data_IF_988261698939
#
_entry.id   IF_988261698939
#
_cell.length_a   1.000
_cell.length_b   1.000
_cell.length_c   1.000
_cell.angle_alpha   90.00
_cell.angle_beta   90.00
_cell.angle_gamma   90.00
#
_symmetry.space_group_name_H-M   'P 1'
#
loop_
_entity.id
_entity.type
_entity.pdbx_description
1 polymer ?
#
# COMPACT_ATOMS: atom_id res chain seq x y z
N UNK A 1 13.74 25.78 15.16
CA UNK A 1 13.81 26.01 14.11
C UNK A 1 14.29 24.75 13.71
N UNK A 2 13.32 23.58 12.86
CA UNK A 2 13.84 22.18 12.56
C UNK A 2 13.84 22.50 11.35
N UNK A 3 15.49 22.42 10.75
CA UNK A 3 15.59 22.20 9.34
C UNK A 3 14.98 20.76 8.37
N UNK A 4 14.65 20.93 7.36
CA UNK A 4 13.98 20.62 6.63
C UNK A 4 14.75 20.10 5.57
N UNK A 5 14.72 18.31 6.25
CA UNK A 5 16.08 17.44 5.33
C UNK A 5 15.60 17.85 3.61
N UNK A 6 16.96 18.04 3.59
CA UNK A 6 17.60 18.27 2.24
C UNK A 6 16.87 17.47 1.05
N UNK A 7 15.79 17.71 -0.03
CA UNK A 7 14.87 16.93 -1.14
C UNK A 7 15.83 16.26 -1.85
N UNK A 8 17.08 16.63 -1.76
CA UNK A 8 18.15 15.80 -2.80
C UNK A 8 18.72 14.40 -2.61
N UNK A 9 19.05 13.96 -1.24
CA UNK A 9 19.44 12.94 -0.58
C UNK A 9 18.40 11.90 -0.97
N UNK A 10 17.01 11.73 -1.01
CA UNK A 10 16.20 11.01 -1.24
C UNK A 10 16.15 10.65 -2.36
N UNK A 11 16.14 10.98 -3.25
CA UNK A 11 16.62 10.49 -4.90
C UNK A 11 17.51 10.50 -5.37
N UNK A 12 18.82 10.14 -4.46
CA UNK A 12 20.02 9.14 -5.21
C UNK A 12 19.84 7.64 -4.86
N UNK A 13 18.76 7.29 -3.83
CA UNK A 13 18.87 5.92 -3.61
C UNK A 13 17.14 5.58 -3.83
N UNK A 14 16.40 6.36 -4.64
CA UNK A 14 15.05 6.02 -4.84
C UNK A 14 15.01 4.58 -5.34
N UNK A 15 14.45 3.36 -5.04
CA UNK A 15 14.12 2.35 -5.71
C UNK A 15 13.15 2.14 -6.88
N UNK A 16 13.83 2.18 -8.31
CA UNK A 16 12.66 2.08 -9.48
C UNK A 16 11.88 1.55 -9.66
N UNK A 17 10.90 2.20 -9.87
CA UNK A 17 9.49 1.06 -9.79
C UNK A 17 8.77 1.02 -11.15
N UNK A 18 8.69 0.02 -12.15
CA UNK A 18 8.34 -0.01 -13.07
C UNK A 18 6.71 -0.12 -13.60
N UNK A 19 5.61 0.62 -13.89
CA UNK A 19 4.70 0.46 -14.03
C UNK A 19 3.52 0.41 -15.41
N UNK A 20 2.65 -0.19 -14.92
CA UNK A 20 1.94 -0.70 -16.59
C UNK A 20 0.20 -0.43 -16.66
N UNK A 21 0.02 0.10 -15.51
CA UNK A 21 -1.21 0.36 -15.15
C UNK A 21 -1.66 1.96 -14.57
N UNK A 22 -2.17 2.64 -15.67
CA UNK A 22 -2.71 4.18 -15.39
C UNK A 22 -3.26 4.94 -14.30
N UNK A 23 -3.62 4.02 -13.58
CA UNK A 23 -3.96 4.74 -12.50
C UNK A 23 -2.47 4.76 -11.63
N UNK A 24 -1.72 4.57 -11.44
CA UNK A 24 -0.36 4.92 -11.11
C UNK A 24 0.43 6.15 -11.27
N UNK A 25 0.15 6.40 -12.92
CA UNK A 25 0.35 7.67 -13.35
C UNK A 25 -0.38 9.15 -13.37
N UNK A 26 -1.87 8.51 -13.34
CA UNK A 26 -2.62 9.50 -12.74
C UNK A 26 -2.99 10.52 -12.00
N UNK A 27 -3.22 8.88 -11.00
CA UNK A 27 -3.60 9.52 -9.59
C UNK A 27 -1.94 10.06 -8.47
N UNK A 28 -2.32 11.26 -8.07
CA UNK A 28 -1.61 12.30 -7.33
C UNK A 28 -1.04 11.92 -6.50
N UNK A 29 -1.92 11.14 -5.52
CA UNK A 29 -2.03 10.73 -4.21
C UNK A 29 -1.17 9.41 -4.16
N UNK A 30 -1.61 8.24 -4.95
CA UNK A 30 -1.18 7.09 -5.01
C UNK A 30 0.57 7.42 -5.40
N UNK A 31 0.96 8.34 -6.58
CA UNK A 31 2.07 8.63 -7.23
C UNK A 31 3.01 9.16 -5.38
N UNK A 32 2.45 9.75 -4.76
CA UNK A 32 3.39 10.70 -3.54
C UNK A 32 3.24 9.52 -2.56
N UNK A 33 2.72 8.88 -2.09
CA UNK A 33 3.12 7.65 -0.95
C UNK A 33 3.98 6.66 -1.34
N UNK A 34 3.90 6.27 -2.66
CA UNK A 34 5.34 5.54 -3.35
C UNK A 34 6.65 6.62 -3.62
N UNK A 35 6.56 7.91 -3.75
CA UNK A 35 7.58 8.52 -3.52
C UNK A 35 8.18 8.32 -1.93
N UNK A 36 6.98 8.85 -1.37
CA UNK A 36 7.63 8.72 0.26
C UNK A 36 8.32 7.31 0.58
N UNK A 37 7.34 6.10 0.24
CA UNK A 37 7.89 4.93 0.30
C UNK A 37 9.48 4.60 -0.03
N UNK A 38 10.32 5.76 -0.96
CA UNK A 38 11.48 5.22 -1.39
C UNK A 38 11.35 5.01 -2.90
N UNK A 39 9.78 5.20 -3.51
CA UNK A 39 9.70 4.78 -5.03
C UNK A 39 10.20 5.56 -5.72
N UNK A 40 10.91 5.16 -7.30
CA UNK A 40 10.47 6.54 -8.44
C UNK A 40 10.23 5.61 -9.32
N UNK A 41 8.52 6.23 -9.44
CA UNK A 41 8.08 5.67 -11.11
C UNK A 41 8.31 5.72 -11.81
N UNK A 42 8.70 5.12 -12.97
CA UNK A 42 9.42 4.78 -13.83
C UNK A 42 8.34 4.31 -15.47
N UNK A 43 8.23 4.87 -16.42
CA UNK A 43 7.12 3.66 -17.41
C UNK A 43 8.81 3.02 -18.27
N UNK A 44 8.34 2.16 -19.38
CA UNK A 44 9.20 1.37 -20.32
C UNK A 44 9.83 -0.02 -19.67
N UNK A 45 10.83 -0.41 -20.21
CA UNK A 45 11.46 -1.59 -19.35
C UNK A 45 12.02 -1.33 -18.67
N UNK A 46 12.03 -2.14 -17.24
CA UNK A 46 12.60 -2.46 -16.07
C UNK A 46 14.11 -3.18 -16.63
N UNK A 47 15.22 -2.92 -15.70
CA UNK A 47 16.65 -4.00 -16.35
C UNK A 47 17.39 -3.80 -14.75
N UNK A 48 17.75 -5.18 -14.48
CA UNK A 48 18.22 -5.72 -13.35
C UNK A 48 18.49 -4.71 -12.22
N UNK A 49 17.97 -5.37 -10.92
CA UNK A 49 17.90 -3.94 -9.96
C UNK A 49 16.78 -2.98 -9.31
N UNK A 50 16.00 -3.72 -10.30
CA UNK A 50 14.51 -2.53 -10.55
C UNK A 50 13.25 -3.61 -10.09
N UNK A 51 11.90 -3.00 -9.69
CA UNK A 51 10.79 -3.59 -9.45
C UNK A 51 9.77 -3.38 -10.47
N UNK A 52 8.83 -4.19 -11.17
CA UNK A 52 7.42 -3.92 -11.12
C UNK A 52 6.47 -4.38 -10.49
N UNK A 53 5.83 -2.96 -10.74
CA UNK A 53 4.55 -2.25 -9.69
C UNK A 53 3.45 -2.53 -10.48
N UNK A 54 2.63 -3.77 -9.87
CA UNK A 54 0.98 -4.06 -10.45
C UNK A 54 0.22 -3.47 -8.87
N UNK A 55 -1.06 -3.38 -9.28
CA UNK A 55 -2.18 -3.23 -8.57
C UNK A 55 -2.57 -4.34 -8.01
N UNK A 56 -2.49 -4.95 -6.90
CA UNK A 56 -3.02 -5.85 -6.33
C UNK A 56 -3.15 -6.82 -7.39
N UNK A 57 -4.26 -7.86 -7.05
CA UNK A 57 -4.67 -8.46 -8.38
C UNK A 57 -5.70 -7.97 -9.29
N UNK A 58 -5.69 -6.67 -9.76
CA UNK A 58 -6.60 -6.51 -10.84
C UNK A 58 -6.66 -6.48 -12.02
N UNK A 59 -7.55 -6.42 -12.71
CA UNK A 59 -7.77 -6.92 -14.22
C UNK A 59 -6.26 -6.21 -14.85
N UNK A 60 -5.79 -5.54 -14.41
CA UNK A 60 -4.59 -5.18 -15.65
C UNK A 60 -2.95 -5.25 -14.68
N UNK A 61 -3.18 -5.68 -13.71
CA UNK A 61 -1.82 -6.49 -13.11
C UNK A 61 -1.19 -8.02 -13.89
N UNK A 62 -2.27 -8.58 -14.71
CA UNK A 62 -1.31 -9.63 -15.60
C UNK A 62 -0.29 -8.86 -16.67
N UNK A 63 -0.76 -7.81 -16.92
CA UNK A 63 0.37 -6.86 -18.20
C UNK A 63 1.60 -6.39 -17.11
N UNK A 64 1.36 -5.94 -15.87
CA UNK A 64 3.27 -5.71 -15.28
C UNK A 64 3.81 -7.42 -14.93
N UNK A 65 2.53 -8.35 -14.73
CA UNK A 65 3.25 -9.73 -14.33
C UNK A 65 3.83 -10.26 -15.40
N UNK A 66 4.01 -9.98 -16.74
CA UNK A 66 3.79 -10.58 -17.88
C UNK A 66 5.46 -9.79 -18.13
N UNK A 67 5.69 -8.70 -18.00
CA UNK A 67 6.57 -7.79 -17.99
C UNK A 67 7.58 -8.46 -16.86
N UNK A 68 7.43 -8.26 -15.79
CA UNK A 68 8.39 -8.99 -14.76
C UNK A 68 8.80 -10.19 -14.73
N UNK A 69 8.18 -11.34 -15.47
CA UNK A 69 8.42 -12.53 -16.10
C UNK A 69 9.26 -12.87 -17.08
N UNK A 70 9.16 -11.72 -17.98
CA UNK A 70 10.09 -11.95 -18.87
C UNK A 70 11.20 -11.68 -18.81
N UNK A 71 11.58 -10.02 -18.20
CA UNK A 71 12.40 -9.51 -17.17
C UNK A 71 12.99 -10.34 -16.05
N UNK A 72 12.48 -10.77 -15.62
CA UNK A 72 13.22 -11.81 -14.19
C UNK A 72 13.68 -11.05 -13.20
N UNK A 73 12.49 -9.52 -13.29
CA UNK A 73 12.31 -8.58 -12.15
C UNK A 73 11.32 -8.71 -11.31
N UNK A 74 11.85 -8.58 -9.99
CA UNK A 74 10.58 -8.97 -9.09
C UNK A 74 9.65 -7.71 -9.13
N UNK A 75 8.38 -8.41 -8.36
CA UNK A 75 7.39 -7.38 -8.07
C UNK A 75 7.19 -6.62 -7.19
N UNK A 76 6.29 -5.50 -7.16
CA UNK A 76 5.77 -4.83 -5.66
C UNK A 76 4.33 -4.68 -6.25
N UNK A 77 3.50 -5.59 -5.01
CA UNK A 77 2.52 -5.37 -4.94
C UNK A 77 1.90 -4.29 -4.13
N UNK A 78 0.87 -3.35 -5.09
CA UNK A 78 0.39 -1.85 -4.45
C UNK A 78 -1.18 -2.37 -4.01
N UNK A 79 -1.62 -2.43 -2.80
CA UNK A 79 -3.05 -2.24 -2.52
C UNK A 79 -3.47 -1.88 -1.82
N UNK A 80 -4.77 -1.43 -1.37
CA UNK A 80 -5.33 -0.09 -0.09
C UNK A 80 -5.01 -0.62 0.54
N UNK A 81 -4.71 0.28 1.61
CA UNK A 81 -4.67 0.20 3.36
C UNK A 81 -5.90 -0.20 3.64
N UNK A 82 -6.01 -0.71 4.74
CA UNK A 82 -6.87 -1.26 5.71
C UNK A 82 -7.52 -0.34 6.02
N UNK A 83 -7.05 1.30 6.39
CA UNK A 83 -8.29 2.39 6.04
C UNK A 83 -7.89 3.14 5.30
N UNK A 84 -8.76 3.30 4.01
CA UNK A 84 -8.76 3.67 3.31
C UNK A 84 -9.22 4.99 2.85
N UNK A 85 -10.21 5.14 3.02
CA UNK A 85 -11.00 6.81 2.33
C UNK A 85 -12.40 6.79 2.89
N UNK A 86 -12.87 7.86 2.61
CA UNK A 86 -14.82 8.00 3.09
C UNK A 86 -15.87 7.50 2.16
N UNK A 87 -15.51 7.29 0.87
CA UNK A 87 -15.91 6.94 -0.17
C UNK A 87 -14.88 5.44 -0.95
N UNK A 88 -15.53 4.85 -1.46
CA UNK A 88 -14.76 3.96 -2.60
C UNK A 88 -13.58 4.75 -3.58
N UNK A 89 -13.06 4.39 -3.93
CA UNK A 89 -12.29 4.52 -5.32
C UNK A 89 -13.05 4.94 -6.41
N UNK A 90 -13.59 4.43 -6.88
CA UNK A 90 -14.84 4.23 -7.47
C UNK A 90 -15.40 5.37 -7.38
N UNK A 91 -16.21 5.57 -6.45
CA UNK A 91 -16.70 7.07 -6.11
C UNK A 91 -15.94 8.51 -6.18
N UNK A 92 -14.36 8.09 -6.53
CA UNK A 92 -13.21 9.58 -6.63
C UNK A 92 -12.69 10.08 -5.51
N UNK A 93 -12.51 9.11 -4.05
CA UNK A 93 -11.84 9.36 -3.19
C UNK A 93 -10.55 8.51 -3.50
N UNK A 94 -9.33 9.59 -3.37
CA UNK A 94 -8.06 9.14 -3.09
C UNK A 94 -7.65 7.91 -1.84
N UNK A 95 -6.83 7.27 -1.79
CA UNK A 95 -5.95 6.65 -0.49
C UNK A 95 -5.40 7.07 0.34
N UNK A 96 -5.93 7.49 1.65
CA UNK A 96 -4.91 7.87 2.68
C UNK A 96 -3.62 7.21 2.74
N UNK A 97 -3.59 5.77 2.67
CA UNK A 97 -2.07 4.64 2.68
C UNK A 97 -2.29 3.89 1.54
N UNK A 98 -1.46 3.42 1.27
CA UNK A 98 -1.46 1.79 0.84
C UNK A 98 -0.63 0.76 0.98
N UNK A 99 -0.92 -0.36 0.96
CA UNK A 99 0.25 -2.07 1.59
C UNK A 99 0.94 -2.14 0.30
N UNK A 100 2.18 -2.17 0.54
CA UNK A 100 3.10 -2.58 -0.18
C UNK A 100 3.56 -3.90 0.18
N UNK A 101 3.69 -4.63 -0.74
CA UNK A 101 4.17 -6.13 -0.42
C UNK A 101 5.35 -6.81 -1.64
N UNK A 102 6.24 -7.53 -1.43
CA UNK A 102 7.20 -8.46 -2.33
C UNK A 102 7.16 -9.64 -2.49
N UNK A 103 5.87 -10.08 -1.61
CA UNK A 103 5.93 -11.52 -1.62
C UNK A 103 4.65 -12.10 -2.56
N UNK A 104 3.62 -11.25 -1.87
CA UNK A 104 2.16 -11.63 -2.61
C UNK A 104 0.91 -10.27 -2.23
N UNK A 105 0.15 -10.88 -2.11
CA UNK A 105 -0.70 -10.31 -1.33
C UNK A 105 -1.64 -10.61 -0.33
N UNK A 106 -2.16 -9.91 0.58
CA UNK A 106 -2.63 -10.53 1.92
C UNK A 106 -4.41 -10.73 1.83
N UNK A 107 -4.40 -11.15 0.38
CA UNK A 107 -5.96 -11.36 -0.05
C UNK A 107 -5.80 -12.82 -0.61
N UNK A 108 -4.08 -13.67 -0.97
CA UNK A 108 -4.34 -14.98 -1.50
C UNK A 108 -3.84 -16.05 -0.29
N UNK A 109 -4.47 -16.53 -0.14
CA UNK A 109 -4.59 -17.91 0.63
C UNK A 109 -3.07 -18.99 0.65
N UNK A 110 -2.81 -18.57 -0.65
CA UNK A 110 -1.72 -19.23 -1.25
C UNK A 110 -0.37 -18.91 -1.02
N UNK A 111 -0.29 -17.98 -0.58
CA UNK A 111 1.33 -17.12 -0.73
C UNK A 111 1.31 -16.28 0.85
N UNK A 112 2.40 -16.60 1.49
CA UNK A 112 2.64 -15.81 2.46
C UNK A 112 3.05 -14.81 2.11
N UNK A 113 2.44 -13.52 3.01
CA UNK A 113 2.95 -11.96 2.10
C UNK A 113 3.77 -11.15 3.26
N UNK A 114 4.16 -10.15 2.70
CA UNK A 114 5.08 -9.37 3.64
C UNK A 114 4.58 -8.96 5.19
N UNK A 115 3.41 -8.73 5.53
CA UNK A 115 2.73 -8.98 6.63
C UNK A 115 2.79 -10.27 7.70
N UNK A 116 2.52 -11.06 6.71
CA UNK A 116 2.34 -12.60 7.80
C UNK A 116 3.27 -12.65 8.03
N UNK A 117 4.70 -12.74 7.09
CA UNK A 117 6.20 -12.68 7.49
C UNK A 117 6.34 -11.51 8.88
N UNK A 118 6.08 -10.72 8.62
CA UNK A 118 6.53 -9.60 9.82
C UNK A 118 5.74 -10.14 11.12
N UNK A 119 4.60 -10.51 11.11
CA UNK A 119 4.04 -10.66 12.18
C UNK A 119 4.04 -12.09 13.05
N UNK A 120 5.10 -13.17 12.08
CA UNK A 120 5.66 -14.13 12.45
C UNK A 120 6.82 -13.98 13.26
N UNK A 121 7.65 -13.33 12.19
CA UNK A 121 9.06 -13.41 12.62
C UNK A 121 9.61 -12.09 13.63
N UNK A 122 8.63 -10.84 13.91
CA UNK A 122 9.26 -9.84 14.38
C UNK A 122 8.99 -10.27 15.88
N UNK A 123 9.83 -9.67 16.69
CA UNK A 123 9.18 -9.76 18.54
C UNK A 123 8.33 -9.35 18.94
N UNK A 124 7.70 -8.18 18.59
CA UNK A 124 6.74 -7.22 18.98
C UNK A 124 6.97 -6.92 20.41
N UNK A 125 8.11 -6.52 20.64
CA UNK A 125 8.78 -6.07 22.10
C UNK A 125 9.01 -4.53 22.39
N UNK A 126 8.68 -3.86 21.48
CA UNK A 126 8.59 -2.60 21.19
C UNK A 126 7.74 -1.75 22.01
N UNK A 127 7.68 -1.73 23.74
CA UNK A 127 6.55 -0.94 24.44
C UNK A 127 6.39 0.23 23.68
N UNK A 128 7.27 1.52 23.10
CA UNK A 128 6.10 2.61 22.92
C UNK A 128 5.53 2.60 21.68
N UNK A 129 5.76 1.77 20.63
CA UNK A 129 5.14 1.16 19.60
C UNK A 129 3.68 0.64 19.84
N UNK A 130 4.17 -0.59 20.91
CA UNK A 130 3.01 -1.22 20.98
C UNK A 130 1.78 -0.20 21.98
N UNK A 131 2.70 0.73 22.84
CA UNK A 131 1.30 1.63 23.20
C UNK A 131 0.80 2.47 21.98
N UNK A 132 1.39 2.70 20.97
CA UNK A 132 0.95 3.77 20.32
C UNK A 132 -0.01 2.96 19.34
N UNK A 133 0.12 1.82 18.78
CA UNK A 133 -0.39 1.27 18.50
C UNK A 133 -2.06 0.79 19.11
N UNK A 134 -1.64 0.54 20.39
CA UNK A 134 -2.90 0.48 21.06
C UNK A 134 -4.13 1.66 21.35
N UNK A 135 -3.49 2.80 21.43
CA UNK A 135 -3.63 4.11 21.28
C UNK A 135 -4.43 4.43 19.84
N UNK A 136 -3.75 3.97 19.09
CA UNK A 136 -4.51 3.55 17.40
C UNK A 136 -5.98 3.36 17.33
N UNK A 137 -6.14 1.46 17.89
CA UNK A 137 -7.05 0.69 17.68
C UNK A 137 -7.53 1.59 18.39
N UNK A 138 -7.71 2.03 19.79
CA UNK A 138 -8.92 2.77 20.49
C UNK A 138 -9.43 3.86 19.70
N UNK A 139 -8.89 4.32 19.09
CA UNK A 139 -9.12 5.82 17.96
C UNK A 139 -10.40 4.95 17.05
N UNK A 140 -9.66 4.26 16.77
CA UNK A 140 -10.22 3.37 15.44
C UNK A 140 -11.58 2.90 16.09
N UNK A 141 -11.94 2.81 17.14
CA UNK A 141 -13.21 2.08 18.06
C UNK A 141 -14.18 3.17 18.23
N UNK A 142 -13.52 4.29 18.92
CA UNK A 142 -14.48 5.09 19.69
C UNK A 142 -14.93 5.92 18.14
N UNK A 143 -14.01 6.07 17.14
CA UNK A 143 -14.56 7.29 15.84
C UNK A 143 -15.04 6.13 15.32
N UNK A 144 -15.63 5.23 15.36
CA UNK A 144 -16.37 4.08 14.11
C UNK A 144 -15.58 4.26 13.16
N UNK A 145 -14.20 4.18 12.79
CA UNK A 145 -13.30 3.84 11.81
C UNK A 145 -13.67 2.62 11.24
N UNK A 146 -13.55 2.40 9.92
CA UNK A 146 -13.41 1.15 9.09
C UNK A 146 -12.48 1.76 7.78
N UNK A 147 -12.48 0.44 6.81
CA UNK A 147 -11.49 0.50 5.34
C UNK A 147 -12.46 1.86 4.49
N UNK A 148 -13.57 2.49 4.89
CA UNK A 148 -14.45 2.88 3.94
C UNK A 148 -15.78 4.02 5.26
N UNK A 149 -15.64 5.07 5.75
CA UNK A 149 -16.09 5.37 6.01
C UNK A 149 -17.33 6.77 5.94
N UNK A 150 -18.40 6.13 5.00
CA UNK A 150 -19.30 7.13 4.33
C UNK A 150 -20.54 6.14 4.84
N UNK A 151 -20.23 5.31 5.92
CA UNK A 151 -21.64 4.54 7.01
C UNK A 151 -22.38 5.49 7.83
N UNK A 152 -23.41 5.62 8.21
CA UNK A 152 -24.09 6.15 9.41
C UNK A 152 -23.89 5.01 10.49
N UNK A 153 -23.05 5.11 12.08
CA UNK A 153 -23.04 4.13 12.88
C UNK A 153 -23.83 4.51 13.80
N UNK A 154 -25.51 5.05 13.50
CA UNK A 154 -26.48 5.24 14.16
C UNK A 154 -27.00 3.61 13.63
N UNK A 155 -26.98 3.56 12.50
CA UNK A 155 -27.68 2.37 11.63
C UNK A 155 -27.74 1.11 12.28
N UNK A 156 -28.86 0.62 12.74
CA UNK A 156 -28.41 -0.63 13.46
C UNK A 156 -28.14 -2.02 12.50
N UNK A 157 -27.36 -2.82 13.82
CA UNK A 157 -26.72 -3.98 12.42
C UNK A 157 -27.85 -4.73 12.26
N UNK A 158 -27.80 -5.31 11.01
CA UNK A 158 -29.06 -6.46 10.12
C UNK A 158 -28.79 -7.69 11.62
N UNK A 159 -30.37 -8.00 11.85
CA UNK A 159 -30.70 -9.05 12.68
C UNK A 159 -29.62 -10.44 12.29
N UNK A 160 -29.16 -10.98 12.97
CA UNK A 160 -28.62 -12.16 12.92
C UNK A 160 -29.38 -13.38 12.82
N UNK A 161 -29.51 -13.90 11.15
CA UNK A 161 -30.70 -14.86 10.71
C UNK A 161 -29.95 -16.15 11.20
#
# INVERSE_FOLDING_TARGET
MAQRPKQGAARENARRLFVYNGGFLTNTRVRRILTLAGYDIKIGKPTDGYMVGVWGQSPTSPRGEAVAAKTKTPILRVEDAFLRSVLTGRDGDDPIGLHLDTQGVHLDPAIVCDLEELLRDHPLDDSALLAHARDGIDTLKRQHLSKYNAFDPATPAPDPG
#
